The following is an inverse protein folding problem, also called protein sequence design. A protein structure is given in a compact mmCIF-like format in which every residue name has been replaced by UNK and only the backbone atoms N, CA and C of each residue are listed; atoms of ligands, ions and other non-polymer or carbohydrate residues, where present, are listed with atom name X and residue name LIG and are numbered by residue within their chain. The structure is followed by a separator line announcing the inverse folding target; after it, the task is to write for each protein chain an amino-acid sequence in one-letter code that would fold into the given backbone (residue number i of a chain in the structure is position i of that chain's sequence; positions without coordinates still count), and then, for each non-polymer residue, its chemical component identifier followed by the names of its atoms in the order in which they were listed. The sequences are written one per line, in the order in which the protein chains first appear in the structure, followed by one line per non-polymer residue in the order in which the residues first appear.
data_IF_319843900085
#
_entry.id   IF_319843900085
#
_cell.length_a   1.000
_cell.length_b   1.000
_cell.length_c   1.000
_cell.angle_alpha   90.00
_cell.angle_beta   90.00
_cell.angle_gamma   90.00
#
_symmetry.space_group_name_H-M   'P 1'
#
loop_
_entity.id
_entity.type
_entity.pdbx_description
1 polymer ?
#
# COMPACT_ATOMS: atom_id res chain seq x y z
N UNK A 1 -22.68 16.21 3.43
CA UNK A 1 -23.31 15.33 4.62
C UNK A 1 -22.89 14.21 4.20
N UNK A 2 -22.70 13.34 4.93
CA UNK A 2 -22.61 11.86 4.71
C UNK A 2 -23.24 10.89 3.97
N UNK A 3 -24.86 11.57 4.08
CA UNK A 3 -26.03 11.16 3.63
C UNK A 3 -26.01 11.31 1.72
N UNK A 4 -25.31 12.98 1.38
CA UNK A 4 -25.31 12.87 0.24
C UNK A 4 -23.98 12.37 -0.53
N UNK A 5 -22.87 11.61 0.01
CA UNK A 5 -22.08 11.12 -0.21
C UNK A 5 -22.74 9.94 -0.69
N UNK A 6 -23.20 8.85 0.64
CA UNK A 6 -23.92 8.14 0.41
C UNK A 6 -24.74 7.44 -0.73
N UNK A 7 -25.63 8.50 -1.31
CA UNK A 7 -27.00 8.61 -2.08
C UNK A 7 -26.08 9.08 -3.26
N UNK A 8 -24.36 9.20 -3.66
CA UNK A 8 -23.99 9.25 -4.79
C UNK A 8 -23.24 8.07 -5.00
N UNK A 9 -22.85 7.18 -3.71
CA UNK A 9 -22.62 6.02 -4.12
C UNK A 9 -23.07 5.03 -4.56
N UNK A 10 -24.21 5.19 -4.10
CA UNK A 10 -26.07 4.59 -4.21
C UNK A 10 -26.11 4.27 -5.90
N UNK A 11 -26.37 6.02 -6.15
CA UNK A 11 -26.34 5.83 -7.30
C UNK A 11 -25.46 5.69 -8.45
N UNK A 12 -24.37 5.25 -8.31
CA UNK A 12 -23.21 5.09 -8.91
C UNK A 12 -22.92 3.74 -9.15
N UNK A 13 -23.52 2.79 -7.94
CA UNK A 13 -23.39 1.73 -8.02
C UNK A 13 -24.54 1.10 -8.87
N UNK A 14 -25.47 1.97 -9.15
CA UNK A 14 -26.95 1.13 -9.67
C UNK A 14 -26.22 1.60 -11.44
N UNK A 15 -25.59 2.52 -11.89
CA UNK A 15 -25.63 2.50 -13.01
C UNK A 15 -24.49 1.52 -13.64
N UNK A 16 -25.17 1.20 -14.63
CA UNK A 16 -24.45 0.32 -15.56
C UNK A 16 -23.60 0.61 -16.37
N UNK A 17 -23.39 1.91 -16.66
CA UNK A 17 -22.07 2.53 -17.00
C UNK A 17 -21.11 2.80 -16.54
N UNK A 18 -21.03 2.60 -15.02
CA UNK A 18 -20.16 2.89 -14.09
C UNK A 18 -19.40 1.83 -13.85
N UNK A 19 -18.02 1.28 -14.15
CA UNK A 19 -17.59 0.13 -13.94
C UNK A 19 -16.14 0.43 -12.71
N UNK A 20 -16.39 1.42 -12.23
CA UNK A 20 -14.93 1.73 -11.13
C UNK A 20 -15.41 2.65 -10.25
N UNK A 21 -15.37 2.63 -8.34
CA UNK A 21 -15.89 4.09 -7.75
C UNK A 21 -14.61 3.74 -6.80
N UNK A 22 -14.37 4.94 -7.02
CA UNK A 22 -13.17 5.23 -5.60
C UNK A 22 -13.93 6.35 -4.68
N UNK A 23 -13.71 5.97 -3.61
CA UNK A 23 -13.77 7.01 -2.64
C UNK A 23 -12.38 7.58 -2.19
N UNK A 24 -12.13 9.14 -2.70
CA UNK A 24 -11.11 10.07 -2.24
C UNK A 24 -10.48 9.49 -0.37
N UNK A 25 -9.49 8.96 -0.08
CA UNK A 25 -9.11 9.23 0.97
C UNK A 25 -8.30 10.42 1.05
N UNK A 26 -7.37 11.33 2.41
CA UNK A 26 -8.42 11.19 3.38
C UNK A 26 -9.44 11.99 3.28
N UNK A 27 -11.07 11.55 4.20
CA UNK A 27 -12.25 12.48 3.26
C UNK A 27 -12.64 14.01 4.53
N UNK A 28 -13.01 14.49 3.97
CA UNK A 28 -13.12 15.88 5.33
C UNK A 28 -13.54 15.77 6.40
N UNK A 29 -12.89 16.25 7.76
CA UNK A 29 -13.29 16.36 8.76
C UNK A 29 -15.19 15.71 9.51
N UNK A 30 -15.64 15.26 9.92
CA UNK A 30 -17.08 15.16 10.21
C UNK A 30 -17.85 13.69 9.38
N UNK A 31 -16.70 13.17 8.12
CA UNK A 31 -17.45 12.18 7.98
C UNK A 31 -16.59 10.79 8.35
N UNK A 32 -17.38 9.75 7.91
CA UNK A 32 -17.17 8.18 8.62
C UNK A 32 -16.66 7.75 7.40
N UNK A 33 -15.19 7.40 6.54
CA UNK A 33 -14.91 6.55 6.01
C UNK A 33 -15.33 5.04 5.88
N UNK A 34 -15.66 4.32 7.02
CA UNK A 34 -15.69 2.96 6.94
C UNK A 34 -17.17 3.07 6.49
N UNK A 35 -18.46 3.37 6.67
CA UNK A 35 -19.87 2.91 6.50
C UNK A 35 -19.67 3.35 4.72
N UNK A 36 -18.82 4.35 4.20
CA UNK A 36 -18.23 4.84 2.96
C UNK A 36 -17.87 3.89 1.94
N UNK A 37 -16.93 3.24 2.12
CA UNK A 37 -16.08 1.98 1.84
C UNK A 37 -16.83 0.98 1.58
N UNK A 38 -17.63 0.59 2.66
CA UNK A 38 -18.54 -0.19 2.39
C UNK A 38 -19.79 -0.45 1.85
N UNK A 39 -20.69 0.93 1.50
CA UNK A 39 -21.13 1.23 0.63
C UNK A 39 -21.12 0.91 -1.03
N UNK A 40 -19.85 1.14 -1.24
CA UNK A 40 -19.42 0.89 -2.53
C UNK A 40 -19.73 -0.85 -3.09
N UNK A 41 -20.15 -0.79 -3.97
CA UNK A 41 -20.34 -2.16 -4.55
C UNK A 41 -19.09 -3.06 -4.90
N UNK A 42 -18.71 -4.63 -4.13
CA UNK A 42 -17.51 -4.68 -4.10
C UNK A 42 -17.06 -5.39 -5.91
N UNK A 43 -18.04 -5.34 -6.37
CA UNK A 43 -17.50 -5.67 -8.17
C UNK A 43 -16.97 -4.23 -8.46
N UNK A 44 -17.08 -3.10 -8.05
CA UNK A 44 -17.07 -1.80 -8.48
C UNK A 44 -15.72 -1.04 -7.97
N UNK A 45 -15.76 -1.76 -6.36
CA UNK A 45 -14.18 -1.17 -5.54
C UNK A 45 -12.92 -1.14 -6.52
N UNK A 46 -12.58 0.10 -6.67
CA UNK A 46 -11.58 0.37 -7.59
C UNK A 46 -10.15 0.27 -6.79
N UNK A 47 -10.52 0.45 -5.61
CA UNK A 47 -8.84 0.81 -4.39
C UNK A 47 -9.07 -0.69 -3.88
N UNK A 48 -9.77 -1.57 -3.91
CA UNK A 48 -10.12 -3.30 -3.34
C UNK A 48 -9.88 -2.97 -2.02
N UNK A 49 -10.38 -2.18 -1.03
CA UNK A 49 -10.69 -1.85 0.28
C UNK A 49 -12.33 -2.05 0.71
N UNK A 50 -12.98 -2.95 0.16
CA UNK A 50 -14.23 -2.82 0.38
C UNK A 50 -14.04 -4.50 1.27
N UNK A 51 -14.71 -4.78 2.25
CA UNK A 51 -14.31 -5.94 3.20
C UNK A 51 -14.13 -7.11 2.66
N UNK A 52 -15.19 -7.15 1.79
CA UNK A 52 -15.77 -8.37 1.18
C UNK A 52 -13.98 -9.10 -0.25
N UNK A 53 -13.26 -7.88 -0.22
CA UNK A 53 -12.42 -7.78 -1.46
C UNK A 53 -11.34 -7.91 -0.68
N UNK A 54 -11.11 -7.45 0.61
CA UNK A 54 -10.09 -7.92 1.75
C UNK A 54 -10.36 -9.51 1.98
N UNK A 55 -11.38 -9.47 2.42
CA UNK A 55 -11.40 -10.77 2.82
C UNK A 55 -11.11 -12.07 1.81
N UNK A 56 -11.39 -11.39 0.33
CA UNK A 56 -11.21 -12.52 -1.00
C UNK A 56 -9.37 -12.37 -0.56
N UNK A 57 -9.19 -11.44 -0.57
CA UNK A 57 -7.73 -11.48 -0.23
C UNK A 57 -7.05 -12.33 0.53
N UNK A 58 -7.37 -12.21 1.58
CA UNK A 58 -7.44 -13.19 3.07
C UNK A 58 -7.68 -14.81 2.88
N UNK A 59 -8.08 -15.21 1.66
CA UNK A 59 -8.82 -16.36 1.48
C UNK A 59 -8.02 -16.97 -0.25
N UNK A 60 -7.37 -15.97 -0.66
CA UNK A 60 -6.77 -16.72 -1.65
C UNK A 60 -7.63 -16.56 -3.54
N UNK A 61 -8.63 -15.47 -3.07
CA UNK A 61 -9.56 -15.59 -3.88
C UNK A 61 -9.44 -14.77 -4.67
N UNK A 62 -10.29 -14.52 -6.29
CA UNK A 62 -9.86 -13.53 -6.89
C UNK A 62 -10.72 -12.21 -7.17
N UNK A 63 -10.31 -10.98 -7.20
CA UNK A 63 -11.03 -10.09 -7.19
C UNK A 63 -10.39 -8.64 -7.03
N UNK A 64 -10.74 -7.47 -6.44
CA UNK A 64 -9.84 -6.50 -6.86
C UNK A 64 -8.60 -6.74 -5.77
N UNK A 65 -7.65 -5.96 -5.13
CA UNK A 65 -6.32 -5.71 -5.06
C UNK A 65 -6.35 -4.21 -4.21
N UNK A 66 -6.03 -4.21 -3.13
CA UNK A 66 -5.59 -2.98 -2.66
C UNK A 66 -4.32 -2.30 -3.39
N UNK A 67 -4.68 -1.02 -4.00
CA UNK A 67 -4.01 -0.28 -4.91
C UNK A 67 -2.30 0.01 -5.26
N UNK A 68 -2.58 0.13 -4.32
CA UNK A 68 -0.83 0.46 -3.43
C UNK A 68 -0.07 -0.71 -2.94
N UNK A 69 -0.45 -1.66 -1.92
CA UNK A 69 0.32 -2.74 -2.07
C UNK A 69 0.44 -3.75 -3.59
N UNK A 70 -0.42 -3.37 -4.22
CA UNK A 70 -0.46 -4.21 -5.95
C UNK A 70 0.47 -3.63 -6.57
N UNK A 71 0.77 -1.84 -6.52
CA UNK A 71 1.71 -1.18 -7.17
C UNK A 71 2.91 -1.57 -6.82
N UNK A 72 3.25 -2.00 -4.99
CA UNK A 72 4.47 -2.29 -4.80
C UNK A 72 5.00 -3.65 -5.07
N UNK A 73 4.27 -4.50 -5.48
CA UNK A 73 4.30 -6.22 -5.93
C UNK A 73 4.80 -6.16 -7.66
N UNK A 74 4.05 -4.77 -8.28
CA UNK A 74 4.39 -4.67 -9.42
C UNK A 74 5.80 -4.31 -9.77
N UNK A 75 6.06 -3.62 -8.67
CA UNK A 75 7.67 -2.71 -9.02
C UNK A 75 8.48 -3.85 -8.25
N UNK A 76 8.41 -4.48 -7.64
CA UNK A 76 9.59 -5.66 -7.13
C UNK A 76 9.63 -6.62 -8.67
N UNK A 77 8.65 -7.14 -9.20
CA UNK A 77 8.72 -8.16 -10.18
C UNK A 77 9.01 -7.57 -11.37
N UNK A 78 8.85 -6.13 -11.82
CA UNK A 78 9.76 -5.00 -12.69
C UNK A 78 11.40 -5.12 -12.43
N UNK A 79 11.67 -4.96 -11.29
CA UNK A 79 13.23 -4.89 -10.89
C UNK A 79 13.87 -6.51 -10.64
N UNK A 80 13.38 -7.34 -11.15
CA UNK A 80 13.50 -8.96 -10.91
C UNK A 80 13.58 -9.23 -9.43
N UNK A 81 12.78 -8.60 -8.31
CA UNK A 81 13.12 -9.30 -7.06
C UNK A 81 12.02 -10.22 -6.94
N UNK A 82 11.92 -11.35 -6.70
CA UNK A 82 11.01 -12.16 -6.48
C UNK A 82 10.98 -12.28 -4.78
N UNK A 83 9.88 -12.36 -4.48
CA UNK A 83 9.18 -11.92 -3.03
C UNK A 83 9.85 -13.98 -2.73
N UNK A 84 9.16 -14.92 -3.43
CA UNK A 84 9.42 -16.57 -2.91
C UNK A 84 10.27 -16.61 -2.29
N UNK A 85 10.64 -17.02 -0.97
CA UNK A 85 11.55 -17.70 0.02
C UNK A 85 12.22 -16.66 0.72
N UNK A 86 11.74 -15.75 0.33
CA UNK A 86 12.44 -14.21 1.47
C UNK A 86 11.67 -13.53 2.27
N UNK A 87 12.51 -13.56 3.51
CA UNK A 87 11.93 -12.44 4.67
C UNK A 87 11.60 -11.22 3.69
N UNK A 88 10.27 -10.81 4.34
CA UNK A 88 9.97 -9.59 4.32
C UNK A 88 9.52 -8.56 5.59
N UNK A 89 9.62 -7.24 5.44
CA UNK A 89 9.31 -6.83 6.76
C UNK A 89 8.31 -5.70 6.10
N UNK A 90 7.08 -5.45 6.87
CA UNK A 90 6.19 -4.31 6.55
C UNK A 90 6.21 -3.39 7.90
N UNK A 91 6.91 -2.28 7.54
CA UNK A 91 6.65 -1.31 8.69
C UNK A 91 5.29 -0.21 8.71
N UNK A 92 4.22 -1.09 9.05
CA UNK A 92 2.93 -0.04 8.95
C UNK A 92 1.79 -1.19 9.23
N UNK A 93 0.78 -0.91 9.72
CA UNK A 93 -0.48 -1.90 9.79
C UNK A 93 -1.83 -1.30 9.49
N UNK A 94 -1.56 -0.46 8.91
CA UNK A 94 -2.95 0.11 7.79
C UNK A 94 -3.83 -0.50 7.49
N UNK A 95 -5.14 -0.55 7.01
CA UNK A 95 -5.89 -0.99 6.38
C UNK A 95 -5.55 -0.58 5.03
N UNK A 96 -5.16 0.22 4.67
CA UNK A 96 -4.79 0.71 3.00
C UNK A 96 -3.77 0.07 2.85
N UNK A 97 -2.60 -0.05 3.11
CA UNK A 97 -1.38 -0.51 2.73
C UNK A 97 -0.85 -1.50 3.58
N UNK A 98 -0.62 -1.54 5.00
CA UNK A 98 0.42 -2.61 5.63
C UNK A 98 -0.03 -3.90 5.77
N UNK A 99 -1.92 -3.80 6.02
CA UNK A 99 -2.04 -5.21 6.00
C UNK A 99 -2.45 -6.46 4.92
N UNK A 100 -3.09 -5.50 4.23
CA UNK A 100 -3.02 -5.92 2.70
C UNK A 100 -1.55 -6.29 2.06
N UNK A 101 -0.19 -5.37 2.31
CA UNK A 101 0.49 -5.77 1.75
C UNK A 101 1.18 -6.98 2.45
N UNK A 102 0.94 -7.25 3.92
CA UNK A 102 1.47 -8.42 4.31
C UNK A 102 1.21 -10.10 3.67
N UNK A 103 -0.37 -9.55 3.38
CA UNK A 103 -1.02 -10.33 2.87
C UNK A 103 -0.52 -10.91 1.10
N UNK A 104 -0.22 -9.66 0.73
CA UNK A 104 0.02 -9.75 -0.97
C UNK A 104 1.77 -10.86 -1.18
N UNK A 105 2.22 -9.98 0.21
CA UNK A 105 3.71 -10.76 -0.34
C UNK A 105 4.13 -11.91 0.17
N UNK A 106 2.72 -12.48 1.63
CA UNK A 106 2.73 -13.93 1.69
C UNK A 106 2.21 -14.36 0.74
N UNK A 107 0.93 -14.15 0.13
CA UNK A 107 0.69 -14.91 -1.16
C UNK A 107 1.73 -15.03 -2.69
N UNK A 108 2.37 -14.55 -2.57
CA UNK A 108 3.51 -14.38 -3.39
C UNK A 108 5.00 -15.51 -2.55
N UNK A 109 4.94 -15.60 -1.65
CA UNK A 109 5.31 -16.79 -1.06
C UNK A 109 7.00 -16.65 0.01
N UNK A 110 6.78 -15.18 0.29
CA UNK A 110 7.45 -14.50 1.15
C UNK A 110 7.45 -14.73 3.09
N UNK A 111 8.09 -14.75 4.01
CA UNK A 111 7.97 -15.08 5.32
C UNK A 111 7.98 -13.10 5.22
N UNK A 112 6.70 -13.12 6.10
CA UNK A 112 6.24 -11.67 6.53
C UNK A 112 6.27 -11.37 7.60
N UNK A 113 6.98 -10.44 8.34
CA UNK A 113 6.82 -10.19 9.11
C UNK A 113 6.14 -8.47 9.40
N UNK A 114 5.65 -8.20 10.29
CA UNK A 114 4.04 -6.71 10.54
C UNK A 114 4.96 -6.03 11.59
N UNK A 115 5.75 -4.79 11.00
CA UNK A 115 6.19 -4.03 12.27
C UNK A 115 4.99 -3.12 12.52
N UNK A 116 5.22 -2.49 13.47
CA UNK A 116 4.45 -1.21 14.19
C UNK A 116 4.83 -0.21 15.12
N UNK A 117 4.11 0.93 15.27
CA UNK A 117 4.33 1.60 16.59
C UNK A 117 4.43 0.95 17.84
N UNK A 118 4.39 -0.25 18.55
CA UNK A 118 4.52 -0.77 19.40
C UNK A 118 5.59 -2.00 19.08
N UNK A 119 6.40 -1.99 18.22
CA UNK A 119 7.63 -2.86 17.59
C UNK A 119 8.21 -2.65 18.53
N UNK A 120 8.77 -3.75 19.69
CA UNK A 120 10.52 -3.56 20.43
C UNK A 120 11.52 -3.30 19.16
N UNK A 121 12.40 -2.64 19.48
CA UNK A 121 13.83 -3.12 18.32
C UNK A 121 13.08 -2.83 16.73
N UNK A 122 12.68 -1.57 16.09
CA UNK A 122 12.20 -1.95 14.76
C UNK A 122 13.80 -2.47 13.84
N UNK A 123 14.71 -1.64 14.02
CA UNK A 123 16.32 -2.55 13.38
C UNK A 123 16.55 -3.89 13.32
N UNK A 124 16.22 -4.55 14.95
CA UNK A 124 16.51 -6.08 14.33
C UNK A 124 15.64 -6.91 13.70
N UNK A 125 14.38 -6.23 13.53
CA UNK A 125 13.77 -6.99 12.53
C UNK A 125 13.71 -6.35 10.84
N UNK A 126 13.98 -5.16 10.90
CA UNK A 126 14.61 -4.98 9.67
C UNK A 126 15.86 -5.04 9.06
N UNK A 127 16.56 -5.21 9.98
CA UNK A 127 18.28 -6.10 9.73
C UNK A 127 18.35 -7.30 8.83
N UNK A 128 17.20 -8.05 9.28
CA UNK A 128 17.03 -9.54 8.86
C UNK A 128 16.66 -9.50 7.18
N UNK A 129 15.32 -8.45 7.13
CA UNK A 129 14.78 -8.44 5.76
C UNK A 129 15.59 -8.34 4.42
N UNK A 130 15.41 -9.11 3.80
CA UNK A 130 15.57 -9.00 2.46
C UNK A 130 14.55 -7.90 1.16
N UNK A 131 13.73 -8.20 1.77
CA UNK A 131 12.29 -6.91 1.29
C UNK A 131 11.97 -6.11 2.65
N UNK A 132 12.26 -4.71 2.21
CA UNK A 132 11.51 -3.96 3.59
C UNK A 132 10.46 -3.12 2.58
N UNK A 133 9.20 -3.11 3.28
CA UNK A 133 8.17 -1.84 2.57
C UNK A 133 7.90 -1.40 4.01
N UNK A 134 7.90 0.06 3.55
CA UNK A 134 7.75 1.19 5.00
C UNK A 134 6.73 1.87 4.40
N UNK A 135 5.44 2.15 5.60
CA UNK A 135 4.73 2.40 5.28
C UNK A 135 3.73 2.96 6.66
N UNK A 136 5.32 3.70 7.24
CA UNK A 136 4.95 4.27 8.90
C UNK A 136 4.01 5.60 8.75
N UNK A 137 3.94 6.38 7.70
CA UNK A 137 3.94 7.67 7.87
C UNK A 137 4.26 8.37 8.34
N UNK A 138 5.61 8.49 8.63
CA UNK A 138 6.54 9.27 9.24
C UNK A 138 7.71 9.59 8.67
N UNK A 139 7.90 10.63 8.42
CA UNK A 139 9.29 11.10 7.51
C UNK A 139 10.51 10.56 7.83
N UNK A 140 11.08 10.10 7.10
CA UNK A 140 12.59 9.34 7.80
C UNK A 140 12.95 8.83 8.55
N UNK A 141 11.44 8.03 9.25
CA UNK A 141 11.72 6.88 9.83
C UNK A 141 12.59 5.97 9.98
N UNK A 142 13.22 5.50 8.45
CA UNK A 142 13.70 4.38 8.19
C UNK A 142 15.19 5.09 7.98
N UNK A 143 16.66 4.58 8.53
CA UNK A 143 17.94 5.04 7.86
C UNK A 143 18.81 3.68 7.73
N UNK A 144 20.26 3.79 7.50
CA UNK A 144 21.16 2.80 7.09
C UNK A 144 21.10 1.56 8.39
N UNK A 145 20.67 2.49 9.50
CA UNK A 145 20.83 1.10 10.80
C UNK A 145 19.83 0.10 10.79
N UNK A 146 18.17 0.59 9.75
CA UNK A 146 17.59 -0.21 9.70
C UNK A 146 17.46 -1.57 8.55
N UNK A 147 18.47 -0.89 8.09
CA UNK A 147 18.43 -1.64 6.36
C UNK A 147 19.87 -2.75 6.27
N UNK A 148 19.68 -4.00 6.47
CA UNK A 148 20.73 -5.05 5.92
C UNK A 148 21.36 -4.84 4.21
N UNK A 149 22.94 -4.33 4.05
CA UNK A 149 23.15 -4.34 2.75
C UNK A 149 22.61 -5.16 1.52
N UNK A 150 22.15 -4.52 0.65
CA UNK A 150 21.58 -5.54 -0.53
C UNK A 150 20.12 -5.99 -0.48
N UNK A 151 19.44 -4.84 0.41
CA UNK A 151 18.19 -5.34 0.52
C UNK A 151 17.06 -4.70 -0.06
N UNK A 152 16.24 -5.25 -0.77
CA UNK A 152 15.46 -4.19 -1.03
C UNK A 152 14.61 -3.19 -0.11
N UNK A 153 13.95 -2.02 -0.52
CA UNK A 153 13.94 -0.97 -0.28
C UNK A 153 12.76 -0.20 -0.66
N UNK A 154 11.42 -0.50 -0.20
CA UNK A 154 9.94 0.51 -1.48
C UNK A 154 9.15 1.54 0.01
N UNK A 155 9.94 2.30 -0.59
CA UNK A 155 9.04 3.34 0.68
C UNK A 155 7.79 4.11 0.07
N UNK A 156 7.03 3.88 1.38
CA UNK A 156 5.10 4.12 0.99
C UNK A 156 4.82 5.30 1.36
N UNK A 157 5.52 5.88 2.00
CA UNK A 157 5.79 7.31 2.24
C UNK A 157 5.74 8.42 1.66
N UNK A 158 4.45 9.30 2.01
CA UNK A 158 4.64 10.79 1.29
C UNK A 158 4.62 11.98 1.91
N UNK A 159 5.62 12.74 1.84
CA UNK A 159 5.06 13.99 3.16
C UNK A 159 5.95 15.28 2.35
N UNK A 160 5.26 16.14 2.66
CA UNK A 160 5.59 17.74 2.29
C UNK A 160 7.19 18.28 3.28
N UNK A 161 7.77 18.54 2.47
CA UNK A 161 8.81 18.75 3.32
C UNK A 161 8.64 20.04 3.66
N UNK A 162 9.03 20.96 5.16
CA UNK A 162 9.03 22.19 5.06
C UNK A 162 9.41 23.44 4.07
N UNK A 163 10.57 23.47 3.62
CA UNK A 163 11.47 24.00 2.87
C UNK A 163 10.72 24.05 1.25
N UNK A 164 9.72 23.49 1.09
CA UNK A 164 9.26 22.78 -0.51
C UNK A 164 9.80 21.16 -0.27
N UNK A 165 9.13 20.31 -1.75
CA UNK A 165 9.07 19.23 -2.01
C UNK A 165 8.53 18.24 -1.46
N UNK A 166 8.70 16.59 -1.65
CA UNK A 166 8.33 15.89 -1.20
C UNK A 166 9.93 14.94 -0.56
N UNK A 167 9.26 13.90 0.25
CA UNK A 167 10.19 12.82 0.94
C UNK A 167 9.18 11.78 0.82
N UNK A 168 9.98 11.03 1.79
CA UNK A 168 9.30 9.69 2.13
C UNK A 168 9.47 9.20 3.48
N UNK A 169 8.98 8.19 3.69
CA UNK A 169 9.28 7.25 5.47
C UNK A 169 10.70 7.07 5.35
N UNK A 170 11.71 7.09 4.01
CA UNK A 170 13.07 6.21 4.80
C UNK A 170 13.97 7.37 4.01
N UNK A 171 15.23 7.53 4.87
CA UNK A 171 16.07 8.32 4.65
C UNK A 171 17.01 8.52 3.63
N UNK A 172 16.13 8.09 2.27
CA UNK A 172 17.05 8.31 0.61
C UNK A 172 18.56 7.90 0.50
N UNK A 173 19.29 9.50 1.07
CA UNK A 173 20.58 9.37 1.22
C UNK A 173 21.72 8.56 1.79
N UNK A 174 20.37 7.87 3.16
CA UNK A 174 21.82 6.96 3.35
C UNK A 174 21.55 5.55 3.50
N UNK A 175 20.09 5.24 2.88
CA UNK A 175 19.87 4.22 2.04
C UNK A 175 20.05 3.65 1.14
N UNK A 176 19.98 4.25 0.08
CA UNK A 176 20.52 3.94 -1.40
C UNK A 176 21.56 3.64 -1.89
N UNK A 177 22.99 3.82 -1.02
CA UNK A 177 24.44 3.48 -1.21
C UNK A 177 24.34 1.84 -0.71
N UNK A 178 23.68 1.50 -0.19
CA UNK A 178 23.48 0.22 0.65
C UNK A 178 22.47 -0.58 0.51
N UNK A 179 21.67 -0.23 -0.35
CA UNK A 179 20.37 -0.98 -0.77
C UNK A 179 20.46 -1.83 -1.98
N UNK A 180 19.99 -2.82 -2.41
CA UNK A 180 20.32 -3.43 -3.79
C UNK A 180 18.83 -2.76 -4.72
N UNK A 181 18.18 -2.04 -4.07
CA UNK A 181 17.27 -1.13 -4.87
C UNK A 181 16.28 -0.63 -3.46
N UNK A 182 16.02 1.09 -4.25
CA UNK A 182 15.14 1.80 -3.55
C UNK A 182 14.14 2.10 -4.41
N UNK A 183 12.69 2.80 -4.10
CA UNK A 183 12.07 3.17 -4.62
C UNK A 183 11.73 4.90 -4.39
N UNK A 184 11.79 5.37 -5.55
CA UNK A 184 11.87 6.78 -4.87
C UNK A 184 10.87 7.55 -5.02
N UNK A 185 11.09 8.72 -3.98
CA UNK A 185 10.11 9.64 -3.63
C UNK A 185 10.47 10.94 -3.96
N UNK A 186 9.80 11.44 -4.85
CA UNK A 186 8.43 11.18 -5.41
C UNK A 186 8.66 10.26 -6.68
N UNK A 187 7.85 9.76 -7.57
CA UNK A 187 8.01 9.34 -8.94
C UNK A 187 7.71 7.26 -8.74
N UNK A 188 8.32 6.68 -6.99
CA UNK A 188 8.27 5.68 -6.70
C UNK A 188 6.59 4.70 -6.94
N UNK A 189 6.51 4.52 -5.82
CA UNK A 189 4.90 4.14 -5.16
C UNK A 189 3.79 4.86 -5.55
N UNK A 190 3.62 5.85 -5.61
CA UNK A 190 2.24 7.03 -5.97
C UNK A 190 1.89 6.57 -7.70
N UNK A 191 2.91 6.72 -8.11
CA UNK A 191 2.26 6.89 -9.55
C UNK A 191 1.45 5.06 -9.82
N UNK A 192 2.24 3.80 -9.32
CA UNK A 192 1.96 2.75 -9.27
C UNK A 192 0.70 2.54 -8.91
N UNK A 193 0.13 3.30 -7.63
CA UNK A 193 -0.74 3.01 -6.92
C UNK A 193 -1.95 3.46 -7.92
N UNK A 194 -1.78 4.79 -8.99
CA UNK A 194 -2.66 5.30 -10.16
C UNK A 194 -2.69 4.08 -11.14
N UNK A 195 -2.05 3.36 -11.42
CA UNK A 195 -1.61 2.58 -12.16
C UNK A 195 -2.54 1.47 -12.05
N UNK A 196 -2.45 0.68 -10.87
CA UNK A 196 -3.33 -0.50 -10.45
C UNK A 196 -4.58 -0.50 -10.28
N UNK A 197 -5.12 1.53 -9.88
CA UNK A 197 -6.33 1.68 -9.60
C UNK A 197 -6.89 1.75 -11.56
N UNK A 198 -6.23 2.18 -12.18
CA UNK A 198 -6.85 1.42 -13.72
C UNK A 198 -6.78 -0.09 -14.09
N UNK A 199 -6.01 -0.80 -13.76
CA UNK A 199 -6.12 -2.20 -13.60
C UNK A 199 -7.14 -2.64 -13.10
N UNK A 200 -7.68 -2.20 -11.89
CA UNK A 200 -9.02 -3.07 -11.26
C UNK A 200 -9.97 -2.67 -11.31
N UNK A 201 -10.32 -1.65 -12.35
CA UNK A 201 -11.48 -1.02 -12.82
C UNK A 201 -11.54 -1.32 -14.43
N UNK A 202 -10.50 -1.98 -15.11
CA UNK A 202 -10.35 -2.83 -16.43
C UNK A 202 -10.62 -4.61 -15.96
N UNK A 203 -10.26 -4.86 -14.46
CA UNK A 203 -10.45 -6.03 -14.21
C UNK A 203 -12.04 -6.34 -14.21
N UNK A 204 -12.71 -5.38 -13.43
CA UNK A 204 -13.81 -5.11 -12.77
C UNK A 204 -15.11 -5.23 -13.94
N UNK A 205 -14.48 -4.63 -15.38
CA UNK A 205 -15.10 -4.51 -16.60
C UNK A 205 -15.47 -5.80 -17.01
#
# INVERSE_FOLDING_TARGET
PQAEVLAVIEDLNADTRVDGILLQLPLPSGLDEGPLLQAIDPAKDADGLHTLNLGRLLKGESGPRSCTPAGVLAMLKSQGIDPAGKRAVVVGRSILVGQPMALMLQAANATVTIAHSRTTDLAAHTREAEIVVVAAGRPGMIGAEHIRPGAAVVDVGIHRKPEGGLCGDVRADEVDPIAAALSPVPGGVGPMTVTMLLVNTVVAW
#
